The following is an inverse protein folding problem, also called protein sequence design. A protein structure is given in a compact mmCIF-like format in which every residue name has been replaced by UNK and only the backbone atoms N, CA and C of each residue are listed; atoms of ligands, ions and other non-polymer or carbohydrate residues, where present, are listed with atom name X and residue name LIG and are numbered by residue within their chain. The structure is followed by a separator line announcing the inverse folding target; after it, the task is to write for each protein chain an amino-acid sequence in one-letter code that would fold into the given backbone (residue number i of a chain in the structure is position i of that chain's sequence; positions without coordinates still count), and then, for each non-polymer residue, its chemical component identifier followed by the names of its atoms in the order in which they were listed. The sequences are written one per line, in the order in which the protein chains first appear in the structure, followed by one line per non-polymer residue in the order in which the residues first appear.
data_IF_925007531421
#
_entry.id   IF_925007531421
#
_cell.length_a   1.000
_cell.length_b   1.000
_cell.length_c   1.000
_cell.angle_alpha   90.00
_cell.angle_beta   90.00
_cell.angle_gamma   90.00
#
_symmetry.space_group_name_H-M   'P 1'
#
loop_
_entity.id
_entity.type
_entity.pdbx_description
1 polymer ?
#
# COMPACT_ATOMS: atom_id res chain seq x y z
N UNK A 1 0.01 -10.84 8.58
CA UNK A 1 1.45 -10.07 9.01
C UNK A 1 1.37 -10.70 10.09
N UNK A 2 1.12 -11.44 11.16
CA UNK A 2 2.46 -12.32 11.94
C UNK A 2 3.50 -12.97 11.14
N UNK A 3 3.37 -13.88 9.98
CA UNK A 3 4.38 -14.68 9.42
C UNK A 3 5.44 -13.48 8.80
N UNK A 4 4.41 -12.73 8.73
CA UNK A 4 5.85 -11.07 8.08
C UNK A 4 6.55 -10.54 8.99
N UNK A 5 5.99 -10.75 10.50
CA UNK A 5 6.69 -10.21 11.44
C UNK A 5 7.81 -11.17 12.08
N UNK A 6 7.58 -12.78 11.70
CA UNK A 6 8.49 -13.95 12.28
C UNK A 6 9.30 -13.90 10.97
N UNK A 7 9.04 -13.63 9.77
CA UNK A 7 10.33 -13.77 8.29
C UNK A 7 11.16 -12.49 9.27
N UNK A 8 10.64 -11.64 9.74
CA UNK A 8 11.49 -9.95 9.66
C UNK A 8 12.45 -10.60 10.82
N UNK A 9 11.70 -11.05 12.05
CA UNK A 9 12.33 -11.76 13.59
C UNK A 9 13.57 -12.32 12.60
N UNK A 10 13.38 -13.67 12.26
CA UNK A 10 14.36 -14.57 11.80
C UNK A 10 15.56 -13.78 11.31
N UNK A 11 15.08 -12.48 9.88
CA UNK A 11 15.85 -11.99 9.18
C UNK A 11 17.19 -11.12 10.19
N UNK A 12 16.41 -10.89 11.27
CA UNK A 12 17.22 -9.45 12.27
C UNK A 12 18.02 -10.16 12.72
N UNK A 13 17.76 -11.58 13.45
CA UNK A 13 18.81 -12.21 14.29
C UNK A 13 19.70 -13.08 13.19
N UNK A 14 19.26 -12.97 12.51
CA UNK A 14 20.67 -13.40 11.62
C UNK A 14 21.35 -12.55 10.91
N UNK A 15 21.23 -10.97 11.49
CA UNK A 15 21.84 -10.06 11.70
C UNK A 15 21.67 -9.36 9.63
N UNK A 16 20.43 -9.76 9.34
CA UNK A 16 20.37 -9.05 7.59
C UNK A 16 19.45 -7.94 8.08
N UNK A 17 19.24 -7.10 6.88
CA UNK A 17 18.97 -5.69 6.71
C UNK A 17 18.09 -5.63 5.56
N UNK A 18 17.22 -4.87 5.06
CA UNK A 18 16.46 -4.73 3.30
C UNK A 18 17.66 -4.07 2.91
N UNK A 19 17.99 -4.12 1.39
CA UNK A 19 19.20 -3.26 0.64
C UNK A 19 18.21 -1.81 0.94
N UNK A 20 19.53 -1.13 0.50
CA UNK A 20 19.38 0.59 1.07
C UNK A 20 18.65 1.26 -0.37
N UNK A 21 18.70 0.74 -1.61
CA UNK A 21 17.81 1.05 -2.26
C UNK A 21 16.35 0.43 -2.27
N UNK A 22 15.82 -0.21 -1.65
CA UNK A 22 13.98 -0.64 -1.33
C UNK A 22 13.89 0.47 -0.11
N UNK A 23 12.92 0.97 -1.15
CA UNK A 23 11.51 1.89 -0.32
C UNK A 23 10.73 0.85 0.54
N UNK A 24 11.00 0.52 1.93
CA UNK A 24 10.62 -0.43 2.66
C UNK A 24 8.64 0.69 3.27
N UNK A 25 7.39 0.02 3.23
CA UNK A 25 6.57 0.87 3.75
C UNK A 25 5.24 -0.39 4.66
N UNK A 26 5.00 -0.20 6.22
CA UNK A 26 4.24 -0.86 6.35
C UNK A 26 2.70 -0.37 6.44
N UNK A 27 1.40 -0.17 5.64
CA UNK A 27 0.20 0.23 5.74
C UNK A 27 -0.94 -0.22 6.09
N UNK A 28 -1.35 -0.78 7.55
CA UNK A 28 -1.80 -1.57 7.93
C UNK A 28 -3.62 -0.68 7.69
N UNK A 29 -4.35 -1.86 7.26
CA UNK A 29 -6.18 -1.15 7.07
C UNK A 29 -6.75 -0.92 8.60
N UNK A 30 -6.09 -1.06 9.85
CA UNK A 30 -6.84 -0.70 11.07
C UNK A 30 -5.52 -0.94 11.71
N UNK A 31 -5.93 -0.10 13.03
CA UNK A 31 -4.83 -0.39 14.32
C UNK A 31 -4.75 -1.74 14.91
N UNK A 32 -5.59 -1.78 14.84
CA UNK A 32 -5.55 -3.74 15.36
C UNK A 32 -4.46 -4.36 14.42
N UNK A 33 -3.84 -4.58 13.63
CA UNK A 33 -2.98 -4.54 13.01
C UNK A 33 -1.63 -4.57 13.55
N UNK A 34 -1.20 -3.32 14.37
CA UNK A 34 -0.14 -2.61 15.27
C UNK A 34 -0.35 -3.43 16.26
N UNK A 35 -1.50 -3.03 16.84
CA UNK A 35 -1.68 -3.74 18.41
C UNK A 35 -1.04 -5.14 18.61
N UNK A 36 -1.92 -6.08 17.67
CA UNK A 36 -1.52 -7.74 17.52
C UNK A 36 0.12 -7.66 17.17
N UNK A 37 1.07 -6.74 16.31
CA UNK A 37 2.36 -7.18 16.24
C UNK A 37 3.22 -6.49 17.23
N UNK A 38 3.08 -5.34 17.85
CA UNK A 38 3.47 -5.07 19.16
C UNK A 38 3.25 -6.18 20.55
N UNK A 39 2.15 -6.78 20.46
CA UNK A 39 1.75 -7.75 21.82
C UNK A 39 2.89 -8.78 21.33
N UNK A 40 2.79 -9.49 19.82
CA UNK A 40 3.67 -10.09 19.43
C UNK A 40 5.46 -10.13 19.62
N UNK A 41 5.75 -8.91 19.91
CA UNK A 41 7.40 -8.39 19.77
C UNK A 41 7.71 -8.52 18.66
N UNK A 42 6.46 -8.23 17.32
CA UNK A 42 6.84 -8.41 15.99
C UNK A 42 7.61 -7.18 15.39
N UNK A 43 6.31 -5.83 15.61
CA UNK A 43 6.67 -4.42 15.35
C UNK A 43 8.77 -4.11 15.24
N UNK A 44 9.25 -4.35 16.34
CA UNK A 44 10.80 -3.80 16.17
C UNK A 44 11.33 -4.40 15.19
N UNK A 45 11.29 -5.65 15.20
CA UNK A 45 12.00 -6.48 13.82
C UNK A 45 11.58 -5.81 11.89
N UNK A 46 9.87 -5.49 11.95
CA UNK A 46 9.74 -5.16 10.69
C UNK A 46 10.29 -3.69 10.82
N UNK A 47 10.21 -2.81 11.92
CA UNK A 47 10.68 -1.81 12.06
C UNK A 47 12.71 -1.79 11.51
N UNK A 48 13.04 -2.08 12.12
CA UNK A 48 14.48 -3.00 12.08
C UNK A 48 14.62 -2.80 10.41
N UNK A 49 14.00 -3.56 9.61
CA UNK A 49 13.75 -3.90 8.16
C UNK A 49 13.35 -2.87 7.33
N UNK A 50 13.02 -1.43 8.06
CA UNK A 50 12.56 -0.14 7.63
C UNK A 50 10.93 -0.26 7.31
N UNK A 51 10.32 -1.76 7.61
CA UNK A 51 8.73 -1.66 7.51
C UNK A 51 7.85 -0.70 8.78
N UNK A 52 8.08 0.24 8.80
CA UNK A 52 7.47 1.74 9.74
C UNK A 52 6.39 1.43 9.12
N UNK A 53 5.69 1.85 10.12
CA UNK A 53 4.05 2.14 10.04
C UNK A 53 3.66 3.71 9.24
N UNK A 54 3.68 3.71 7.74
CA UNK A 54 3.40 4.87 7.12
C UNK A 54 1.76 5.44 7.53
N UNK A 55 1.03 4.52 7.82
CA UNK A 55 -0.30 5.41 7.54
C UNK A 55 -1.24 4.20 7.86
N UNK A 56 -2.58 4.37 8.41
CA UNK A 56 -4.06 3.42 7.96
C UNK A 56 -4.67 3.70 7.02
N UNK A 57 -4.27 3.05 6.19
CA UNK A 57 -5.33 3.10 4.63
C UNK A 57 -4.63 3.01 3.37
N UNK A 58 -5.16 3.54 2.47
CA UNK A 58 -4.88 2.40 0.77
C UNK A 58 -3.22 2.58 0.56
N UNK A 59 -2.56 4.18 0.67
CA UNK A 59 -1.22 4.35 0.71
C UNK A 59 -1.03 3.43 -0.69
N UNK A 60 0.53 2.72 -0.52
CA UNK A 60 0.56 2.21 -1.85
C UNK A 60 -0.57 1.10 -2.91
N UNK A 61 -1.42 0.96 -2.19
CA UNK A 61 -2.12 0.02 -3.02
C UNK A 61 -3.24 0.59 -4.03
N UNK A 62 -3.12 2.27 -3.87
CA UNK A 62 -4.14 2.75 -4.76
C UNK A 62 -2.72 4.09 -5.68
N UNK A 63 -1.86 3.68 -5.19
CA UNK A 63 -0.50 4.65 -6.28
C UNK A 63 -0.11 5.66 -4.85
N UNK A 64 -0.61 6.17 -4.19
CA UNK A 64 0.04 6.78 -2.88
C UNK A 64 1.20 6.20 -1.87
N UNK A 65 2.43 5.67 -3.02
CA UNK A 65 3.57 5.69 -2.77
C UNK A 65 4.33 6.39 -2.28
N UNK A 66 4.27 7.56 -2.65
CA UNK A 66 5.21 9.04 -2.32
C UNK A 66 6.75 8.94 -3.36
N UNK A 67 7.12 9.64 -2.97
CA UNK A 67 8.38 9.41 -3.83
C UNK A 67 9.78 9.17 -3.32
N UNK A 68 10.06 8.25 -4.32
CA UNK A 68 11.72 7.50 -4.26
C UNK A 68 12.34 8.62 -4.02
N UNK A 69 13.68 8.54 -2.80
CA UNK A 69 14.91 9.15 -3.37
C UNK A 69 15.53 9.86 -4.28
N UNK A 70 15.91 10.80 -4.65
CA UNK A 70 16.02 11.41 -6.15
C UNK A 70 17.27 11.22 -6.74
N UNK A 71 18.24 10.16 -6.15
CA UNK A 71 19.55 10.07 -6.24
C UNK A 71 19.21 8.37 -6.88
N UNK A 72 18.07 7.68 -6.67
CA UNK A 72 17.52 6.68 -7.11
C UNK A 72 16.76 7.00 -8.60
N UNK A 73 15.88 7.88 -8.00
CA UNK A 73 14.78 8.20 -9.44
C UNK A 73 15.68 8.68 -10.83
N UNK A 74 17.01 9.13 -10.50
CA UNK A 74 18.13 9.60 -11.18
C UNK A 74 18.59 8.27 -12.20
N UNK A 75 19.13 7.48 -11.30
CA UNK A 75 19.87 6.20 -11.58
C UNK A 75 18.86 4.97 -12.45
N UNK A 76 17.73 5.21 -12.31
CA UNK A 76 16.82 4.57 -12.88
C UNK A 76 16.43 5.16 -14.57
N UNK A 77 16.22 5.94 -14.34
CA UNK A 77 16.07 7.11 -15.74
C UNK A 77 17.57 7.38 -16.57
N UNK A 78 18.40 7.55 -15.97
CA UNK A 78 19.91 7.20 -16.58
C UNK A 78 20.01 6.14 -17.53
N UNK A 79 19.93 5.07 -16.71
CA UNK A 79 20.52 3.61 -17.17
C UNK A 79 18.85 2.86 -17.69
N UNK A 80 18.24 3.51 -18.03
CA UNK A 80 16.75 3.18 -17.95
C UNK A 80 16.50 1.99 -17.45
N UNK A 81 16.51 2.18 -15.93
CA UNK A 81 16.16 0.43 -15.34
C UNK A 81 14.95 0.44 -15.23
N UNK A 82 14.54 -1.18 -15.38
CA UNK A 82 13.13 -1.86 -15.09
C UNK A 82 13.32 -2.21 -13.47
N UNK A 83 12.87 -1.41 -12.81
CA UNK A 83 12.36 -1.52 -11.81
C UNK A 83 11.14 -2.46 -11.20
N UNK A 84 11.20 -3.25 -10.14
CA UNK A 84 9.91 -3.38 -10.15
C UNK A 84 9.46 -2.90 -8.42
N UNK A 85 8.08 -3.35 -8.23
CA UNK A 85 7.39 -3.05 -6.83
C UNK A 85 7.09 -4.78 -6.65
N UNK A 86 6.79 -4.94 -4.85
CA UNK A 86 6.37 -6.13 -5.07
C UNK A 86 5.51 -5.43 -3.76
N UNK A 87 3.90 -5.79 -3.50
CA UNK A 87 3.05 -5.60 -2.75
C UNK A 87 2.20 -6.22 -2.57
N UNK A 88 1.62 -6.61 -1.46
CA UNK A 88 0.64 -7.55 -0.47
C UNK A 88 -0.86 -6.54 -1.06
N UNK A 89 -0.33 -6.23 -2.04
CA UNK A 89 -2.21 -4.99 -2.66
C UNK A 89 -2.90 -6.05 -3.42
N UNK A 90 -3.98 -5.85 -4.38
CA UNK A 90 -4.84 -6.26 -5.11
C UNK A 90 -4.94 -5.99 -6.38
N UNK A 91 -3.71 -4.80 -7.08
CA UNK A 91 -4.51 -4.29 -8.66
C UNK A 91 -2.60 -4.20 -8.55
N UNK A 92 -1.92 -4.19 -9.58
CA UNK A 92 -0.28 -4.05 -10.59
C UNK A 92 -0.59 -3.65 -11.90
N UNK A 93 -1.42 -2.81 -12.06
CA UNK A 93 -1.18 -2.45 -13.69
C UNK A 93 0.04 -1.30 -13.94
N UNK A 94 -0.06 -0.98 -14.89
CA UNK A 94 1.47 -0.43 -15.13
C UNK A 94 1.30 1.26 -15.02
N UNK A 95 2.28 1.66 -13.79
CA UNK A 95 2.06 3.19 -13.79
C UNK A 95 1.15 3.36 -12.67
N UNK A 96 0.77 2.84 -11.85
CA UNK A 96 -0.52 2.72 -11.07
C UNK A 96 0.32 2.79 -9.46
N UNK A 97 1.39 1.94 -9.35
CA UNK A 97 2.25 1.99 -7.77
C UNK A 97 3.00 3.19 -7.96
N UNK A 98 4.04 3.10 -8.67
CA UNK A 98 5.18 4.93 -8.75
C UNK A 98 5.10 4.85 -9.72
N UNK A 99 5.65 5.65 -10.56
CA UNK A 99 5.87 6.48 -11.64
C UNK A 99 7.31 5.71 -11.91
N UNK A 100 7.79 5.53 -11.21
CA UNK A 100 9.43 4.68 -11.66
C UNK A 100 9.43 3.50 -11.52
N UNK A 101 8.05 2.19 -11.57
CA UNK A 101 8.66 1.06 -11.51
C UNK A 101 7.20 0.73 -12.74
N UNK A 102 8.48 -0.23 -13.10
CA UNK A 102 7.32 -0.80 -14.33
C UNK A 102 7.05 -1.91 -14.25
N UNK A 103 7.80 -2.88 -13.47
CA UNK A 103 7.06 -4.30 -12.85
C UNK A 103 6.51 -4.07 -11.94
N UNK A 104 5.24 -4.77 -11.36
CA UNK A 104 4.60 -4.87 -10.54
C UNK A 104 4.14 -5.97 -9.88
N UNK A 105 4.15 -6.70 -8.89
CA UNK A 105 4.18 -8.20 -8.82
C UNK A 105 3.50 -8.05 -6.74
N UNK A 106 2.26 -8.82 -7.09
CA UNK A 106 0.87 -9.18 -6.25
C UNK A 106 1.64 -10.04 -5.14
N UNK A 107 1.62 -10.02 -3.70
CA UNK A 107 2.65 -11.10 -3.21
C UNK A 107 2.19 -11.69 -1.74
N UNK A 108 2.48 -12.18 -1.18
CA UNK A 108 1.86 -12.28 0.24
C UNK A 108 2.96 -11.38 1.43
N UNK A 109 2.18 -10.51 2.07
CA UNK A 109 3.37 -10.31 3.15
C UNK A 109 4.52 -10.85 3.61
N UNK A 110 4.70 -12.01 3.48
CA UNK A 110 6.11 -12.80 3.75
C UNK A 110 6.89 -12.81 2.70
N UNK A 111 6.77 -12.11 1.54
CA UNK A 111 7.43 -12.61 -0.25
C UNK A 111 7.64 -10.97 0.30
N UNK A 112 6.96 -9.94 0.28
CA UNK A 112 7.50 -8.86 0.48
C UNK A 112 8.83 -8.25 1.56
N UNK A 113 8.19 -8.95 2.62
CA UNK A 113 9.74 -8.99 2.97
C UNK A 113 10.81 -9.48 2.71
N UNK A 114 10.75 -10.83 2.66
CA UNK A 114 11.58 -11.79 1.66
C UNK A 114 12.74 -10.66 0.38
N UNK A 115 11.60 -10.38 -0.46
CA UNK A 115 11.89 -9.28 -1.48
C UNK A 115 12.71 -8.30 -1.38
N UNK A 116 12.53 -7.56 -0.15
CA UNK A 116 13.09 -6.01 0.66
C UNK A 116 14.53 -6.71 1.04
N UNK A 117 14.54 -7.66 2.14
CA UNK A 117 15.68 -8.19 2.06
C UNK A 117 16.76 -8.64 0.92
N UNK A 118 16.25 -9.37 -0.11
CA UNK A 118 16.93 -9.68 -1.57
C UNK A 118 17.17 -8.59 -1.85
N UNK A 119 16.45 -7.89 -2.06
CA UNK A 119 16.22 -6.11 -3.01
C UNK A 119 16.27 -6.53 -4.56
N UNK A 120 16.38 -7.86 -5.42
CA UNK A 120 15.72 -7.56 -6.62
C UNK A 120 14.81 -9.11 -6.35
N UNK A 121 14.14 -9.09 -7.84
CA UNK A 121 12.91 -9.52 -8.03
C UNK A 121 13.52 -10.92 -8.94
N UNK A 122 14.38 -10.45 -9.44
CA UNK A 122 15.42 -11.72 -10.71
C UNK A 122 16.66 -12.23 -9.54
N UNK A 123 15.60 -13.36 -8.53
CA UNK A 123 16.23 -14.01 -7.92
C UNK A 123 15.16 -15.53 -7.82
N UNK A 124 15.82 -16.74 -7.80
CA UNK A 124 15.37 -17.82 -7.27
C UNK A 124 15.41 -17.94 -6.06
N UNK A 125 14.09 -17.62 -5.27
CA UNK A 125 14.23 -17.65 -3.87
C UNK A 125 14.35 -19.07 -3.24
N UNK A 126 14.15 -20.31 -4.44
CA UNK A 126 13.97 -21.47 -3.93
C UNK A 126 15.74 -22.13 -3.88
N UNK A 127 17.03 -21.17 -4.40
CA UNK A 127 17.76 -21.90 -4.39
C UNK A 127 19.26 -20.90 -4.56
N UNK A 128 19.22 -19.93 -4.49
CA UNK A 128 19.83 -18.98 -4.04
C UNK A 128 19.77 -17.94 -3.22
N UNK A 129 20.88 -18.06 -1.92
CA UNK A 129 20.44 -17.39 -0.90
C UNK A 129 20.05 -16.05 -0.67
N UNK A 130 19.41 -14.99 0.00
CA UNK A 130 18.80 -13.76 0.46
C UNK A 130 19.27 -12.52 0.93
N UNK A 131 20.81 -13.59 1.75
CA UNK A 131 22.04 -11.98 1.71
C UNK A 131 23.05 -13.37 3.00
N UNK A 132 23.79 -12.50 3.36
CA UNK A 132 24.96 -13.18 4.04
C UNK A 132 24.51 -12.53 5.33
N UNK A 133 24.55 -13.93 6.74
CA UNK A 133 25.22 -13.52 8.25
C UNK A 133 25.77 -12.88 8.75
N UNK A 134 25.99 -12.09 9.93
CA UNK A 134 27.20 -11.94 10.42
C UNK A 134 28.29 -12.58 10.34
N UNK A 135 28.79 -13.75 9.91
CA UNK A 135 29.40 -14.35 10.24
C UNK A 135 30.26 -15.16 8.36
N UNK A 136 29.04 -13.84 7.01
CA UNK A 136 29.34 -14.44 6.30
C UNK A 136 28.81 -15.64 5.46
N UNK A 137 28.13 -16.29 6.51
CA UNK A 137 27.49 -17.62 5.91
C UNK A 137 26.37 -17.26 5.07
N UNK A 138 25.86 -17.50 3.84
CA UNK A 138 24.70 -17.45 2.75
C UNK A 138 23.85 -17.99 4.02
N UNK A 139 22.90 -16.88 3.69
CA UNK A 139 21.56 -17.10 4.09
C UNK A 139 20.11 -17.45 3.36
N UNK A 140 19.36 -18.49 3.65
CA UNK A 140 18.57 -18.86 2.08
C UNK A 140 17.05 -18.56 2.63
N UNK A 141 16.40 -18.18 1.74
CA UNK A 141 14.74 -18.28 2.41
C UNK A 141 14.26 -19.48 3.70
N UNK A 142 14.71 -20.46 3.09
CA UNK A 142 14.55 -21.70 3.84
C UNK A 142 14.91 -21.37 5.06
N UNK A 143 15.73 -20.55 5.52
CA UNK A 143 16.16 -20.97 7.02
C UNK A 143 15.68 -19.05 7.78
N UNK A 144 14.83 -18.68 6.75
CA UNK A 144 14.14 -17.27 7.60
C UNK A 144 12.46 -18.20 7.72
N UNK A 145 12.00 -18.38 6.44
CA UNK A 145 10.65 -19.03 6.42
C UNK A 145 10.13 -18.96 8.02
N UNK A 146 9.18 -18.95 8.39
CA UNK A 146 8.25 -19.03 9.96
C UNK A 146 7.41 -20.41 9.83
N UNK A 147 7.29 -21.18 10.66
CA UNK A 147 6.81 -22.62 10.97
C UNK A 147 5.46 -21.92 11.08
N UNK A 148 4.58 -23.06 10.31
CA UNK A 148 2.65 -22.78 10.49
C UNK A 148 2.25 -22.66 11.65
N UNK A 149 3.07 -23.28 12.57
CA UNK A 149 2.36 -23.85 14.00
C UNK A 149 2.85 -22.56 14.97
N UNK A 150 3.85 -22.13 14.34
CA UNK A 150 4.57 -20.74 15.02
C UNK A 150 3.46 -19.40 15.05
N UNK A 151 3.42 -19.58 13.42
CA UNK A 151 2.27 -18.63 13.13
C UNK A 151 0.37 -18.80 14.20
N UNK A 152 0.40 -19.92 13.90
CA UNK A 152 -0.88 -19.74 14.60
C UNK A 152 -1.27 -19.78 15.78
N UNK A 153 0.15 -20.46 16.81
CA UNK A 153 0.21 -19.90 17.90
C UNK A 153 0.09 -18.18 18.21
N UNK A 154 1.13 -17.83 17.72
CA UNK A 154 1.06 -16.70 17.92
C UNK A 154 -0.05 -15.78 17.54
N UNK A 155 -0.91 -15.93 16.70
CA UNK A 155 -2.60 -15.66 16.52
C UNK A 155 -3.07 -15.80 17.60
N UNK A 156 -3.16 -17.24 17.68
CA UNK A 156 -4.43 -17.47 19.04
C UNK A 156 -3.74 -16.54 20.48
N UNK A 157 -2.58 -16.50 20.62
CA UNK A 157 -2.01 -15.54 21.48
C UNK A 157 -2.42 -14.12 21.96
N UNK A 158 -2.51 -13.32 20.69
CA UNK A 158 -2.26 -12.00 20.19
C UNK A 158 -3.59 -11.56 19.61
N UNK A 159 -4.35 -11.85 19.37
CA UNK A 159 -5.67 -11.58 18.03
C UNK A 159 -6.81 -12.11 18.57
N UNK A 160 -6.86 -10.70 19.83
CA UNK A 160 -8.39 -11.22 20.36
C UNK A 160 -9.38 -10.24 20.23
N UNK A 161 -10.85 -10.67 20.60
CA UNK A 161 -11.80 -9.91 20.02
C UNK A 161 -11.99 -8.28 20.92
N UNK A 162 -11.61 -8.39 22.00
CA UNK A 162 -11.09 -6.95 22.99
C UNK A 162 -10.12 -6.27 22.40
N UNK A 163 -9.29 -6.45 21.39
CA UNK A 163 -8.17 -5.25 20.61
C UNK A 163 -9.41 -4.87 19.78
N UNK A 164 -10.29 -5.37 18.93
CA UNK A 164 -10.95 -4.97 18.01
C UNK A 164 -12.22 -4.22 18.96
N UNK A 165 -12.53 -4.72 19.98
CA UNK A 165 -14.14 -4.01 20.31
C UNK A 165 -12.81 -2.60 21.08
N UNK A 166 -11.96 -2.20 21.46
CA UNK A 166 -11.02 -1.17 22.09
C UNK A 166 -10.69 -0.42 21.13
N UNK A 167 -10.01 -0.85 19.46
CA UNK A 167 -10.17 0.36 18.69
C UNK A 167 -11.46 0.36 17.75
N UNK A 168 -12.44 -0.43 17.64
CA UNK A 168 -14.11 0.08 16.74
C UNK A 168 -14.59 0.93 17.90
N UNK A 169 -14.32 0.97 19.71
CA UNK A 169 -14.94 2.51 20.16
C UNK A 169 -14.69 3.88 20.44
N UNK A 170 -13.84 3.76 19.55
CA UNK A 170 -13.00 4.95 19.37
C UNK A 170 -13.13 5.41 18.05
N UNK A 171 -13.59 4.48 17.21
CA UNK A 171 -13.28 5.26 15.71
C UNK A 171 -14.06 6.51 15.17
N UNK A 172 -15.19 7.02 15.70
CA UNK A 172 -15.56 8.53 15.74
C UNK A 172 -14.71 9.49 16.42
N UNK A 173 -13.96 8.96 17.31
CA UNK A 173 -12.88 9.74 18.13
C UNK A 173 -11.73 10.20 17.27
N UNK A 174 -12.03 11.10 16.54
CA UNK A 174 -10.94 11.81 15.56
C UNK A 174 -9.26 12.29 16.80
N UNK A 175 -8.53 12.60 15.75
CA UNK A 175 -7.57 13.57 16.15
C UNK A 175 -8.14 15.15 16.55
N UNK A 176 -7.32 15.96 17.19
CA UNK A 176 -7.74 16.79 17.41
C UNK A 176 -7.81 18.05 16.31
N UNK A 177 -6.94 17.98 15.50
CA UNK A 177 -7.44 18.64 14.51
C UNK A 177 -9.00 18.01 13.48
N UNK A 178 -9.23 16.79 13.79
CA UNK A 178 -10.28 16.71 13.02
C UNK A 178 -11.82 17.31 14.08
N UNK A 179 -11.38 17.28 15.58
CA UNK A 179 -12.59 17.79 16.39
C UNK A 179 -12.84 19.39 15.97
N UNK A 180 -11.15 19.83 16.14
CA UNK A 180 -11.40 21.17 15.54
C UNK A 180 -11.80 21.68 14.49
N UNK A 181 -12.42 20.97 13.38
CA UNK A 181 -12.99 21.40 12.41
C UNK A 181 -14.29 21.96 12.72
N UNK A 182 -14.28 23.47 11.89
CA UNK A 182 -15.83 24.03 11.80
C UNK A 182 -16.56 23.61 11.08
N UNK A 183 -17.64 22.62 11.38
CA UNK A 183 -18.63 22.54 10.69
C UNK A 183 -20.01 23.36 10.24
N UNK A 184 -20.20 24.13 8.85
CA UNK A 184 -21.09 24.45 8.85
C UNK A 184 -22.59 23.97 9.19
N UNK A 185 -23.66 24.78 9.82
CA UNK A 185 -24.94 23.92 10.55
C UNK A 185 -25.60 24.11 8.93
N UNK A 186 -26.77 22.94 8.73
CA UNK A 186 -27.91 23.23 7.55
C UNK A 186 -27.78 21.68 6.72
N UNK A 187 -29.41 22.10 6.02
CA UNK A 187 -29.54 20.82 5.28
C UNK A 187 -28.85 20.52 4.16
N UNK A 188 -28.29 22.17 3.42
CA UNK A 188 -27.85 22.48 2.04
C UNK A 188 -26.58 23.04 2.12
N UNK A 189 -25.97 22.28 1.55
CA UNK A 189 -24.49 22.67 1.52
C UNK A 189 -23.88 24.09 0.54
N UNK A 190 -23.21 25.51 1.64
CA UNK A 190 -23.18 26.61 0.97
C UNK A 190 -21.84 26.27 0.28
N UNK A 191 -21.88 26.41 -0.93
CA UNK A 191 -21.00 26.48 -2.29
C UNK A 191 -20.33 27.80 -2.26
N UNK A 192 -18.77 27.34 -1.69
CA UNK A 192 -17.65 28.91 -1.67
C UNK A 192 -17.49 28.34 -3.36
N UNK A 193 -17.69 29.84 -3.83
CA UNK A 193 -17.19 29.94 -5.29
C UNK A 193 -15.60 30.14 -5.54
N UNK A 194 -14.97 30.51 -4.71
CA UNK A 194 -13.42 30.18 -4.73
C UNK A 194 -12.68 29.04 -4.41
N UNK A 195 -13.60 27.86 -4.27
CA UNK A 195 -13.41 26.80 -3.34
C UNK A 195 -12.69 26.28 -5.09
N UNK A 196 -11.23 25.38 -4.73
CA UNK A 196 -10.91 24.87 -5.70
C UNK A 196 -11.05 23.26 -6.01
N UNK A 197 -11.43 22.70 -4.71
CA UNK A 197 -11.59 21.22 -3.97
C UNK A 197 -12.78 21.17 -4.29
N UNK A 198 -14.25 21.65 -3.82
CA UNK A 198 -15.82 20.94 -3.67
C UNK A 198 -16.16 22.71 -4.34
N UNK A 199 -17.25 22.02 -5.45
CA UNK A 199 -17.58 22.67 -6.32
C UNK A 199 -18.95 22.27 -6.67
N UNK A 200 -19.87 22.93 -7.33
CA UNK A 200 -21.27 22.44 -7.77
C UNK A 200 -21.15 21.72 -8.72
N UNK A 201 -21.45 20.53 -8.96
CA UNK A 201 -21.20 19.99 -10.32
C UNK A 201 -22.40 20.32 -11.57
N UNK A 202 -22.26 20.95 -12.71
CA UNK A 202 -23.39 21.26 -13.64
C UNK A 202 -24.27 20.48 -13.95
N UNK A 203 -24.74 18.96 -13.14
CA UNK A 203 -25.58 18.24 -13.95
C UNK A 203 -27.15 18.47 -13.78
N UNK A 204 -27.40 19.29 -12.85
CA UNK A 204 -28.84 19.72 -12.57
C UNK A 204 -28.58 21.05 -12.93
N UNK A 205 -27.77 21.75 -13.29
CA UNK A 205 -28.11 23.32 -13.95
C UNK A 205 -29.11 22.99 -15.27
N UNK A 206 -30.42 23.79 -14.86
CA UNK A 206 -31.56 24.08 -16.33
C UNK A 206 -32.26 22.28 -16.77
N UNK A 207 -32.26 21.36 -15.60
CA UNK A 207 -32.93 20.09 -15.77
C UNK A 207 -34.14 20.10 -15.76
N UNK A 208 -34.90 20.02 -17.15
CA UNK A 208 -36.70 20.19 -16.70
C UNK A 208 -37.08 18.87 -16.16
N UNK A 209 -38.12 19.12 -15.55
CA UNK A 209 -38.83 18.54 -14.68
C UNK A 209 -39.50 17.41 -15.33
N UNK A 210 -39.70 18.01 -17.03
CA UNK A 210 -40.11 16.92 -17.98
C UNK A 210 -39.23 16.62 -18.51
N UNK A 211 -38.62 15.35 -19.46
CA UNK A 211 -37.19 15.08 -19.94
C UNK A 211 -37.71 15.20 -21.42
N UNK A 212 -36.35 15.93 -22.21
CA UNK A 212 -37.22 15.74 -23.67
C UNK A 212 -37.55 14.58 -24.28
N UNK A 213 -38.10 14.86 -25.20
CA UNK A 213 -38.06 13.14 -26.16
C UNK A 213 -36.14 12.89 -26.84
N UNK A 214 -36.18 11.72 -26.92
CA UNK A 214 -35.03 10.96 -27.46
C UNK A 214 -34.94 11.37 -28.58
N UNK A 215 -34.03 12.07 -29.38
CA UNK A 215 -33.43 12.14 -30.43
C UNK A 215 -32.44 11.68 -31.16
N UNK A 216 -31.86 11.25 -32.30
CA UNK A 216 -31.16 10.51 -32.89
C UNK A 216 -29.50 11.48 -32.53
N UNK A 217 -28.35 11.07 -32.62
CA UNK A 217 -27.18 12.22 -32.35
C UNK A 217 -26.87 11.88 -33.81
N UNK A 218 -27.08 12.91 -34.74
CA UNK A 218 -26.26 13.31 -35.81
C UNK A 218 -25.08 13.68 -36.17
N UNK A 219 -23.96 13.36 -37.01
CA UNK A 219 -22.78 13.93 -37.40
C UNK A 219 -21.76 14.09 -36.55
N UNK A 220 -22.01 13.16 -35.18
CA UNK A 220 -21.16 12.90 -34.16
C UNK A 220 -19.09 12.58 -34.41
N UNK A 221 -18.49 13.57 -34.33
CA UNK A 221 -17.28 13.29 -34.41
C UNK A 221 -16.47 12.00 -32.83
N UNK A 222 -15.88 10.99 -33.74
CA UNK A 222 -15.16 10.33 -32.81
C UNK A 222 -13.92 10.87 -31.79
N UNK A 223 -14.53 10.96 -30.10
CA UNK A 223 -13.57 11.77 -29.36
C UNK A 223 -12.39 11.25 -28.91
N UNK A 224 -12.29 9.98 -29.21
CA UNK A 224 -11.12 8.99 -29.40
C UNK A 224 -11.72 7.20 -29.64
N UNK A 225 -10.51 6.60 -30.14
CA UNK A 225 -10.67 5.29 -30.32
C UNK A 225 -9.64 4.63 -29.40
N UNK A 226 -10.28 3.93 -28.43
CA UNK A 226 -9.47 3.10 -27.78
C UNK A 226 -9.25 1.36 -28.17
N UNK A 227 -8.26 0.89 -27.98
CA UNK A 227 -8.30 -0.49 -28.11
C UNK A 227 -8.46 -1.82 -26.42
N UNK A 228 -8.74 -2.39 -26.32
CA UNK A 228 -8.64 -3.48 -25.23
C UNK A 228 -8.38 -2.72 -23.60
N UNK A 229 -8.47 -3.88 -22.79
CA UNK A 229 -7.69 -3.57 -21.57
C UNK A 229 -7.86 -1.86 -21.11
N UNK A 230 -8.73 -0.77 -21.58
CA UNK A 230 -9.15 0.56 -21.00
C UNK A 230 -9.34 0.26 -19.76
N UNK A 231 -9.16 0.12 -18.33
CA UNK A 231 -9.54 0.42 -17.10
C UNK A 231 -10.08 1.94 -16.98
N UNK A 232 -10.64 2.18 -15.38
CA UNK A 232 -10.92 3.23 -15.15
C UNK A 232 -9.61 4.30 -14.27
N UNK A 233 -8.64 3.87 -14.39
CA UNK A 233 -7.48 4.71 -14.30
C UNK A 233 -7.47 5.07 -15.70
N UNK A 234 -7.20 4.98 -16.52
CA UNK A 234 -6.89 5.73 -18.29
C UNK A 234 -8.19 6.34 -18.04
N UNK A 235 -9.75 6.36 -18.21
CA UNK A 235 -10.43 7.20 -17.93
C UNK A 235 -10.33 8.28 -17.17
N UNK A 236 -9.91 8.37 -16.11
CA UNK A 236 -9.74 9.38 -14.78
C UNK A 236 -8.85 9.26 -13.70
#
# INVERSE_FOLDING_TARGET
MIGAGLLARNAVHKGLRSKPWVKTSLAPGSRVVSDYLELAGLMPYLEALGFHVVGYGCTTCIGNSGPLPPHITRTIEENQLVTAAVLSGNRNYEARINPYVRANYLASPILVVAYALAGTVEIDLSSEPIGTDSNDNEVYLSDLWPDREEIDELVAQTVHADLFKGEYASVFTGEEEWDRLKVPGGELYEWDPGSTYIREPPFFIDLPSDPPPLSDIADARVLAIFGDTLTTDHIS
#
